data_IF_728386624057
#
_entry.id   IF_728386624057
#
_cell.length_a   1.000
_cell.length_b   1.000
_cell.length_c   1.000
_cell.angle_alpha   90.00
_cell.angle_beta   90.00
_cell.angle_gamma   90.00
#
_symmetry.space_group_name_H-M   'P 1'
#
loop_
_entity.id
_entity.type
_entity.pdbx_description
1 polymer ?
#
# COMPACT_ATOMS: atom_id res chain seq x y z
N UNK A 1 8.28 -78.15 -54.10
CA UNK A 1 7.78 -77.62 -55.57
C UNK A 1 9.03 -76.37 -55.31
N UNK A 2 10.11 -76.30 -56.37
CA UNK A 2 10.87 -75.32 -57.20
C UNK A 2 11.54 -74.54 -56.63
N UNK A 3 12.95 -74.22 -56.26
CA UNK A 3 14.61 -73.92 -56.64
C UNK A 3 14.32 -72.46 -56.39
N UNK A 4 15.54 -72.51 -55.50
CA UNK A 4 17.23 -71.91 -56.22
C UNK A 4 17.13 -70.96 -56.66
N UNK A 5 18.41 -70.34 -56.44
CA UNK A 5 19.05 -69.12 -57.08
C UNK A 5 18.91 -67.30 -57.05
N UNK A 6 19.45 -66.53 -56.94
CA UNK A 6 20.77 -66.58 -56.95
C UNK A 6 20.83 -64.59 -57.04
N UNK A 7 22.10 -64.18 -56.40
CA UNK A 7 23.32 -63.21 -56.59
C UNK A 7 22.28 -62.09 -57.93
N UNK A 8 23.20 -61.02 -57.41
CA UNK A 8 23.60 -59.61 -58.29
C UNK A 8 23.01 -58.44 -58.28
N UNK A 9 23.41 -56.96 -58.03
CA UNK A 9 23.67 -55.97 -58.04
C UNK A 9 24.01 -55.47 -59.32
N UNK A 10 23.83 -54.71 -59.88
CA UNK A 10 24.22 -53.11 -59.84
C UNK A 10 23.16 -52.03 -59.97
N UNK A 11 23.42 -50.53 -60.23
CA UNK A 11 24.36 -49.54 -59.82
C UNK A 11 23.82 -48.16 -59.79
N UNK A 12 24.45 -47.12 -59.08
CA UNK A 12 23.86 -45.50 -59.77
C UNK A 12 22.26 -44.80 -59.57
N UNK A 13 22.12 -44.20 -59.11
CA UNK A 13 23.15 -42.67 -58.65
C UNK A 13 22.41 -41.66 -57.66
N UNK A 14 23.42 -40.97 -56.94
CA UNK A 14 23.09 -40.12 -56.13
C UNK A 14 22.59 -38.89 -56.29
N UNK A 15 21.37 -38.52 -55.44
CA UNK A 15 21.15 -37.05 -55.35
C UNK A 15 20.97 -36.10 -54.05
N UNK A 16 22.18 -36.08 -53.59
CA UNK A 16 21.52 -35.33 -52.09
C UNK A 16 21.07 -34.04 -52.38
N UNK A 17 20.07 -33.41 -51.37
CA UNK A 17 19.06 -32.37 -51.70
C UNK A 17 19.74 -32.25 -50.15
N UNK A 18 20.62 -30.74 -49.68
CA UNK A 18 20.15 -30.05 -48.63
C UNK A 18 19.72 -29.80 -48.00
N UNK A 19 18.23 -30.16 -46.97
CA UNK A 19 17.71 -29.74 -46.23
C UNK A 19 18.26 -28.48 -45.35
N UNK A 20 17.84 -27.64 -45.30
CA UNK A 20 18.27 -26.39 -44.69
C UNK A 20 17.72 -26.74 -43.04
N UNK A 21 18.43 -26.66 -41.88
CA UNK A 21 18.02 -27.22 -40.76
C UNK A 21 17.79 -25.43 -40.39
N UNK A 22 16.54 -25.12 -40.54
CA UNK A 22 15.38 -23.70 -39.68
C UNK A 22 15.57 -24.34 -38.19
N UNK A 23 16.56 -23.65 -37.71
CA UNK A 23 16.91 -23.40 -36.30
C UNK A 23 15.80 -22.59 -35.46
N UNK A 24 14.62 -23.06 -35.28
CA UNK A 24 13.64 -21.97 -34.50
C UNK A 24 14.12 -21.22 -34.11
N UNK A 25 14.24 -19.55 -34.00
CA UNK A 25 14.48 -18.97 -32.95
C UNK A 25 14.24 -19.72 -31.74
N UNK A 26 15.33 -19.37 -30.84
CA UNK A 26 14.77 -19.36 -28.96
C UNK A 26 13.98 -17.95 -29.14
N UNK A 27 12.77 -18.09 -28.80
CA UNK A 27 12.16 -16.95 -28.33
C UNK A 27 12.31 -16.46 -27.24
N UNK A 28 13.48 -15.25 -27.01
CA UNK A 28 13.83 -14.36 -26.02
C UNK A 28 12.29 -13.54 -25.33
N UNK A 29 11.81 -14.45 -24.73
CA UNK A 29 10.64 -13.66 -23.92
C UNK A 29 11.04 -12.54 -23.28
N UNK A 30 10.84 -11.49 -24.12
CA UNK A 30 11.04 -10.19 -23.44
C UNK A 30 11.34 -10.23 -21.72
N UNK A 31 11.96 -10.55 -20.71
CA UNK A 31 11.75 -10.32 -19.57
C UNK A 31 12.17 -9.08 -19.33
N UNK A 32 10.81 -8.26 -18.78
CA UNK A 32 10.76 -6.96 -18.28
C UNK A 32 12.28 -6.74 -17.36
N UNK A 33 13.30 -6.04 -17.11
CA UNK A 33 14.34 -6.15 -16.30
C UNK A 33 13.85 -5.42 -15.06
N UNK A 34 13.38 -6.26 -14.10
CA UNK A 34 12.76 -5.60 -12.78
C UNK A 34 13.87 -4.48 -12.34
N UNK A 35 13.40 -3.57 -11.67
CA UNK A 35 14.79 -3.01 -11.09
C UNK A 35 15.61 -4.06 -9.95
N UNK A 36 16.89 -3.24 -10.10
CA UNK A 36 17.74 -4.70 -9.20
C UNK A 36 16.82 -4.93 -7.76
N UNK A 37 16.75 -6.36 -7.66
CA UNK A 37 16.10 -6.38 -6.02
C UNK A 37 14.63 -6.70 -6.30
N UNK A 38 13.79 -5.88 -7.13
CA UNK A 38 12.52 -6.00 -7.38
C UNK A 38 12.13 -7.42 -7.64
N UNK A 39 10.84 -8.01 -7.35
CA UNK A 39 10.63 -9.49 -7.05
C UNK A 39 10.37 -9.61 -8.97
N UNK A 40 10.56 -10.64 -8.88
CA UNK A 40 9.52 -11.75 -10.29
C UNK A 40 8.25 -10.95 -10.36
N UNK A 41 7.70 -11.14 -11.36
CA UNK A 41 6.14 -10.83 -11.54
C UNK A 41 5.24 -12.29 -10.95
N UNK A 42 6.05 -13.40 -11.13
CA UNK A 42 6.08 -14.43 -10.83
C UNK A 42 5.37 -15.01 -9.42
N UNK A 43 6.37 -14.30 -8.81
CA UNK A 43 7.03 -14.65 -7.41
C UNK A 43 5.58 -13.24 -6.82
N UNK A 44 5.49 -12.28 -7.29
CA UNK A 44 4.45 -11.80 -6.69
C UNK A 44 2.90 -12.02 -6.73
N UNK A 45 2.77 -12.49 -7.96
CA UNK A 45 1.47 -13.17 -7.90
C UNK A 45 1.17 -13.81 -7.05
N UNK A 46 2.01 -14.88 -7.27
CA UNK A 46 2.18 -16.27 -6.43
C UNK A 46 2.07 -15.60 -4.60
N UNK A 47 2.66 -15.02 -4.41
CA UNK A 47 2.48 -14.04 -2.99
C UNK A 47 1.04 -13.51 -3.15
N UNK A 48 0.23 -13.06 -3.76
CA UNK A 48 -0.77 -12.35 -3.79
C UNK A 48 -1.47 -13.50 -3.67
N UNK A 49 -1.72 -14.71 -4.14
CA UNK A 49 -2.75 -15.76 -4.52
C UNK A 49 -3.07 -16.74 -3.13
N UNK A 50 -1.78 -16.80 -2.77
CA UNK A 50 -1.95 -17.20 -0.94
C UNK A 50 -2.90 -16.65 0.12
N UNK A 51 -2.90 -15.18 -0.58
CA UNK A 51 -3.63 -13.82 0.44
C UNK A 51 -4.95 -14.07 0.50
N UNK A 52 -5.31 -14.53 -0.42
CA UNK A 52 -6.83 -14.43 -1.22
C UNK A 52 -6.73 -12.96 -1.48
N UNK A 53 -8.03 -12.88 -1.80
CA UNK A 53 -8.67 -11.61 -1.56
C UNK A 53 -8.73 -10.43 -0.21
N UNK A 54 -7.71 -9.76 -0.97
CA UNK A 54 -7.23 -8.51 0.63
C UNK A 54 -8.43 -7.80 0.55
N UNK A 55 -9.22 -7.39 1.92
CA UNK A 55 -10.08 -5.61 1.96
C UNK A 55 -9.50 -5.29 3.66
N UNK A 56 -9.50 -4.46 3.64
CA UNK A 56 -9.12 -3.57 4.68
C UNK A 56 -9.64 -2.05 4.92
N UNK A 57 -8.31 -1.32 5.40
CA UNK A 57 -8.60 -0.11 6.28
C UNK A 57 -7.44 0.58 5.98
N UNK A 58 -6.96 1.59 6.25
CA UNK A 58 -6.54 2.57 7.00
C UNK A 58 -6.38 2.75 7.78
N UNK A 59 -5.74 2.03 9.04
CA UNK A 59 -5.67 2.27 10.54
C UNK A 59 -4.91 3.30 11.28
N UNK A 60 -5.96 4.14 12.17
CA UNK A 60 -5.43 4.59 13.02
C UNK A 60 -6.55 4.25 14.39
N UNK A 61 -5.94 4.35 15.65
CA UNK A 61 -6.81 3.82 16.81
C UNK A 61 -7.75 5.40 16.79
N UNK A 62 -8.94 5.14 17.06
CA UNK A 62 -9.77 6.55 17.24
C UNK A 62 -9.64 7.21 18.51
N UNK A 63 -8.75 7.22 19.25
CA UNK A 63 -7.90 8.36 20.76
C UNK A 63 -6.98 8.79 19.84
N UNK A 64 -6.43 8.47 18.90
CA UNK A 64 -4.98 9.12 18.36
C UNK A 64 -5.15 10.13 17.13
N UNK A 65 -4.61 11.25 17.11
CA UNK A 65 -4.61 11.99 16.28
C UNK A 65 -3.53 11.99 15.12
N UNK A 66 -2.67 11.12 14.61
CA UNK A 66 -1.67 10.73 14.26
C UNK A 66 -0.90 9.22 14.71
N UNK A 67 -0.09 9.45 14.19
CA UNK A 67 1.24 8.11 14.07
C UNK A 67 2.06 8.11 15.45
N UNK A 68 2.57 9.13 15.87
CA UNK A 68 3.02 9.46 17.43
C UNK A 68 1.88 9.19 18.14
N UNK A 69 0.80 9.85 18.00
CA UNK A 69 0.03 9.69 19.18
C UNK A 69 -0.21 7.91 19.53
N UNK A 70 -0.58 7.51 18.38
CA UNK A 70 -0.87 6.16 18.59
C UNK A 70 -0.18 5.33 18.89
N UNK A 71 1.36 5.42 18.67
CA UNK A 71 2.93 4.27 18.97
C UNK A 71 3.48 4.95 20.15
N UNK A 72 3.00 6.22 20.65
CA UNK A 72 3.79 7.19 21.81
C UNK A 72 4.07 6.14 23.13
N UNK A 73 4.91 6.01 23.57
CA UNK A 73 4.85 5.37 24.76
C UNK A 73 3.73 5.67 26.04
N UNK A 74 3.46 6.77 26.35
CA UNK A 74 2.47 7.35 27.34
C UNK A 74 0.76 7.28 26.66
N UNK A 75 0.71 6.77 25.77
CA UNK A 75 -0.69 7.24 24.57
C UNK A 75 -0.85 5.47 24.10
N UNK A 76 -0.10 4.73 23.70
CA UNK A 76 -0.37 3.00 23.17
C UNK A 76 -1.63 2.78 23.94
N UNK A 77 -2.74 2.45 23.42
CA UNK A 77 -3.86 1.77 23.80
C UNK A 77 -4.02 0.29 23.37
N UNK A 78 -3.64 -0.38 23.75
CA UNK A 78 -3.14 -2.00 23.04
C UNK A 78 -4.87 -2.59 23.65
N UNK A 79 -5.68 -2.27 24.17
CA UNK A 79 -6.77 -2.52 24.69
C UNK A 79 -7.88 -2.25 23.56
N UNK A 80 -7.81 -0.53 23.27
CA UNK A 80 -8.58 -0.13 22.12
C UNK A 80 -8.30 -0.29 20.27
N UNK A 81 -6.65 -1.31 20.02
CA UNK A 81 -6.13 -1.55 19.19
C UNK A 81 -6.73 -2.73 19.01
N UNK A 82 -6.95 -3.95 20.04
CA UNK A 82 -7.83 -4.86 19.78
C UNK A 82 -8.82 -4.77 19.89
N UNK A 83 -9.58 -4.07 20.46
CA UNK A 83 -10.87 -4.00 19.84
C UNK A 83 -11.48 -3.40 18.77
N UNK A 84 -10.90 -2.31 18.27
CA UNK A 84 -10.88 -1.80 16.67
C UNK A 84 -10.60 -2.65 15.51
N UNK A 85 -9.43 -3.16 16.11
CA UNK A 85 -9.27 -4.90 15.04
C UNK A 85 -9.93 -5.67 14.87
N UNK A 86 -10.63 -6.29 16.48
CA UNK A 86 -11.90 -7.03 16.63
C UNK A 86 -12.99 -6.71 15.37
N UNK A 87 -13.48 -5.07 15.81
CA UNK A 87 -14.26 -4.53 14.72
C UNK A 87 -14.25 -4.67 13.27
N UNK A 88 -12.70 -4.70 12.56
CA UNK A 88 -12.27 -4.70 11.32
C UNK A 88 -12.94 -6.49 11.34
N UNK A 89 -12.56 -7.30 11.87
CA UNK A 89 -12.65 -8.85 11.54
C UNK A 89 -14.30 -9.06 11.40
N UNK A 90 -14.72 -8.48 12.33
CA UNK A 90 -16.90 -8.30 12.10
C UNK A 90 -17.10 -7.68 10.55
N UNK A 91 -16.19 -6.63 10.65
CA UNK A 91 -16.60 -6.15 8.91
C UNK A 91 -16.39 -7.33 7.87
N UNK A 92 -15.17 -8.06 8.28
CA UNK A 92 -14.80 -9.07 7.35
C UNK A 92 -13.56 -8.60 6.64
N UNK A 93 -12.71 -7.39 6.98
CA UNK A 93 -11.31 -7.01 7.08
C UNK A 93 -10.63 -8.37 7.06
N UNK A 94 -9.39 -8.29 6.43
CA UNK A 94 -8.69 -9.44 6.67
C UNK A 94 -6.99 -8.41 7.12
N UNK A 95 -6.97 -7.18 6.48
CA UNK A 95 -5.79 -6.79 6.51
C UNK A 95 -5.91 -5.06 6.89
N UNK A 96 -5.21 -4.73 7.76
CA UNK A 96 -5.13 -3.02 8.19
C UNK A 96 -4.14 -2.18 7.33
N UNK A 97 -3.95 -1.42 6.64
CA UNK A 97 -2.77 -0.33 6.13
C UNK A 97 -2.59 0.62 7.21
N UNK A 98 -1.07 0.43 7.72
CA UNK A 98 -0.82 1.21 9.50
C UNK A 98 0.46 1.97 9.23
N UNK A 99 0.53 2.98 9.85
CA UNK A 99 1.36 4.27 9.33
C UNK A 99 1.88 4.28 10.47
N UNK A 100 4.20 4.59 10.54
CA UNK A 100 4.63 4.42 11.55
C UNK A 100 5.30 5.68 11.08
N UNK A 101 6.19 6.01 12.31
CA UNK A 101 6.75 7.56 12.45
C UNK A 101 8.31 7.45 12.85
N UNK A 102 9.34 8.13 12.19
CA UNK A 102 10.78 7.83 11.90
C UNK A 102 10.63 8.58 13.42
N UNK A 103 10.04 9.51 14.08
CA UNK A 103 10.44 9.85 15.52
C UNK A 103 10.28 9.11 16.40
N UNK A 104 9.70 8.57 16.42
CA UNK A 104 9.45 7.44 17.65
C UNK A 104 10.47 6.34 17.73
N UNK A 105 10.99 6.23 16.43
CA UNK A 105 11.98 5.50 16.29
C UNK A 105 13.66 6.16 17.26
N UNK A 106 13.65 7.53 16.79
CA UNK A 106 14.74 7.83 17.42
C UNK A 106 14.77 8.38 18.87
N UNK A 107 13.68 8.52 19.03
CA UNK A 107 13.20 8.93 20.90
C UNK A 107 13.59 7.48 21.64
N UNK A 108 13.18 6.05 20.63
CA UNK A 108 12.90 5.08 21.58
C UNK A 108 13.38 3.70 20.74
N UNK A 109 13.87 3.21 20.20
CA UNK A 109 14.01 1.98 19.31
C UNK A 109 13.27 1.12 20.12
N UNK A 110 14.06 0.26 21.39
CA UNK A 110 13.53 -0.93 21.60
C UNK A 110 12.28 -0.56 21.97
N UNK A 111 11.67 0.67 22.55
CA UNK A 111 10.42 0.64 22.83
C UNK A 111 9.31 0.31 21.73
N UNK A 112 9.40 1.14 20.79
CA UNK A 112 8.69 1.28 19.63
C UNK A 112 9.03 -0.11 18.92
N UNK A 113 10.21 -1.03 19.17
CA UNK A 113 10.24 -1.97 18.34
C UNK A 113 9.47 -3.01 19.48
N UNK A 114 8.84 -2.75 20.76
CA UNK A 114 8.02 -3.49 21.45
C UNK A 114 6.45 -3.20 21.51
N UNK A 115 6.58 -2.18 21.22
CA UNK A 115 4.99 -1.81 20.91
C UNK A 115 4.51 -2.22 19.28
N UNK A 116 5.09 -2.49 18.53
CA UNK A 116 5.39 -2.79 16.88
C UNK A 116 4.83 -4.69 16.99
N UNK A 117 5.60 -5.07 17.91
CA UNK A 117 5.13 -6.32 17.95
C UNK A 117 4.45 -6.96 18.69
N UNK A 118 3.89 -6.03 19.77
CA UNK A 118 2.66 -6.34 20.54
C UNK A 118 1.45 -5.82 19.51
N UNK A 119 1.25 -5.02 18.79
CA UNK A 119 0.31 -4.66 17.54
C UNK A 119 0.42 -5.72 16.66
N UNK A 120 1.44 -6.41 16.05
CA UNK A 120 1.26 -7.37 15.00
C UNK A 120 1.10 -8.46 15.58
N UNK A 121 1.15 -8.85 17.31
CA UNK A 121 0.72 -9.92 17.84
C UNK A 121 -0.70 -9.84 18.12
N UNK A 122 -1.38 -8.74 18.26
CA UNK A 122 -3.04 -8.04 18.49
C UNK A 122 -3.15 -8.46 17.11
N UNK A 123 -2.93 -8.27 16.23
CA UNK A 123 -3.79 -8.39 14.72
C UNK A 123 -3.77 -9.77 14.45
N UNK A 124 -2.33 -10.38 14.20
CA UNK A 124 -2.47 -11.83 13.91
C UNK A 124 -4.24 -12.67 14.73
N UNK A 125 -4.16 -12.08 16.59
CA UNK A 125 -5.29 -12.78 17.28
C UNK A 125 -6.57 -12.84 16.63
N UNK A 126 -6.61 -11.06 15.40
CA UNK A 126 -7.61 -11.19 14.92
C UNK A 126 -8.19 -11.46 13.74
N UNK A 127 -6.81 -12.19 12.99
CA UNK A 127 -6.60 -12.47 11.82
C UNK A 127 -6.69 -11.85 11.02
N UNK A 128 -5.86 -10.37 11.17
CA UNK A 128 -5.76 -9.37 10.07
C UNK A 128 -4.04 -9.33 10.32
N UNK A 129 -3.59 -8.89 8.88
CA UNK A 129 -2.28 -8.78 8.91
C UNK A 129 -2.10 -7.13 8.43
N UNK A 130 -0.53 -6.57 9.11
CA UNK A 130 -0.75 -5.29 8.76
C UNK A 130 0.19 -5.33 7.37
N UNK A 131 0.05 -3.81 6.43
CA UNK A 131 0.99 -3.10 5.78
C UNK A 131 1.27 -2.48 6.05
N UNK A 132 2.70 -1.66 6.55
CA UNK A 132 2.94 -1.26 7.68
C UNK A 132 3.43 0.14 6.38
N UNK A 133 3.36 1.41 6.66
CA UNK A 133 3.82 2.55 5.81
C UNK A 133 5.16 2.89 6.83
N UNK A 134 6.15 3.57 6.08
CA UNK A 134 6.73 4.10 6.64
C UNK A 134 7.29 5.60 6.47
N UNK A 135 6.92 6.23 5.28
CA UNK A 135 7.22 7.44 5.27
C UNK A 135 5.77 7.86 4.55
N UNK A 136 5.90 9.40 4.58
CA UNK A 136 4.24 9.84 4.42
C UNK A 136 4.58 11.70 4.13
N UNK A 137 3.79 12.06 2.92
CA UNK A 137 4.14 13.29 2.59
C UNK A 137 2.74 14.31 2.54
N UNK A 138 1.79 13.71 3.99
CA UNK A 138 0.67 14.34 3.43
C UNK A 138 0.68 15.25 4.50
N UNK A 139 -0.30 16.27 4.64
CA UNK A 139 -0.55 17.28 5.65
C UNK A 139 0.12 18.15 6.74
N UNK A 140 0.52 18.10 7.40
CA UNK A 140 1.29 18.85 8.65
C UNK A 140 2.64 18.17 8.13
N UNK A 141 3.72 19.37 7.74
CA UNK A 141 5.26 19.23 7.80
C UNK A 141 5.95 18.98 8.87
N UNK A 142 5.82 19.61 9.72
CA UNK A 142 6.01 19.96 11.15
C UNK A 142 5.92 19.27 12.21
N UNK A 143 6.12 17.36 12.40
CA UNK A 143 6.08 16.54 13.57
C UNK A 143 6.73 16.75 14.81
N UNK A 144 6.30 16.67 16.01
CA UNK A 144 6.77 17.04 16.63
C UNK A 144 6.13 15.64 18.00
N UNK A 145 7.43 15.64 18.71
CA UNK A 145 7.05 14.34 19.68
C UNK A 145 6.81 15.34 20.85
N UNK A 146 5.97 14.31 21.99
CA UNK A 146 5.31 14.79 23.60
C UNK A 146 4.05 14.59 22.94
N UNK A 147 3.40 15.43 23.76
CA UNK A 147 1.76 15.78 23.47
C UNK A 147 1.28 16.33 22.37
N UNK A 148 0.58 15.13 21.07
CA UNK A 148 0.01 15.67 20.10
C UNK A 148 -0.99 17.04 20.44
N UNK A 149 -1.35 17.95 19.18
CA UNK A 149 -2.29 18.40 19.32
C UNK A 149 -3.60 18.37 19.25
N UNK A 150 -4.44 18.56 20.43
CA UNK A 150 -6.05 18.50 19.96
C UNK A 150 -6.60 18.32 18.34
N UNK A 151 -7.79 17.52 18.02
CA UNK A 151 -8.17 18.07 16.69
C UNK A 151 -8.89 19.13 16.68
N UNK A 152 -8.53 20.12 15.50
CA UNK A 152 -9.55 21.37 14.82
C UNK A 152 -10.86 20.57 14.82
N UNK A 153 -11.74 21.12 15.71
CA UNK A 153 -13.37 21.04 15.91
C UNK A 153 -13.89 20.92 14.18
N UNK A 154 -14.26 20.03 13.41
CA UNK A 154 -15.46 20.33 12.16
C UNK A 154 -13.69 20.02 11.30
N UNK A 155 -12.87 19.55 11.42
CA UNK A 155 -12.11 19.27 10.36
C UNK A 155 -11.14 18.47 9.93
N UNK A 156 -11.04 18.15 8.63
CA UNK A 156 -10.58 16.07 8.36
C UNK A 156 -8.65 16.34 8.75
N UNK A 157 -8.44 15.02 9.38
CA UNK A 157 -7.53 15.09 9.41
C UNK A 157 -6.44 16.64 10.01
N UNK A 158 -6.65 17.16 10.79
CA UNK A 158 -6.60 18.39 11.12
C UNK A 158 -4.76 18.34 11.84
N UNK A 159 -5.08 17.22 12.49
CA UNK A 159 -3.73 16.39 13.51
C UNK A 159 -2.16 15.60 12.51
N UNK A 160 -2.73 15.18 11.46
CA UNK A 160 -1.92 14.13 11.39
C UNK A 160 -0.51 15.10 10.63
N UNK A 161 0.04 14.37 10.30
CA UNK A 161 1.69 15.04 10.06
C UNK A 161 2.61 14.01 9.16
N UNK A 162 3.50 14.45 8.26
CA UNK A 162 4.35 13.71 7.46
C UNK A 162 5.70 13.43 8.45
N UNK A 163 6.13 11.89 7.71
CA UNK A 163 7.23 11.46 8.14
C UNK A 163 8.25 11.13 6.39
N UNK A 164 9.76 11.46 6.82
CA UNK A 164 10.41 12.60 7.48
C UNK A 164 8.99 13.86 7.74
N UNK A 165 9.36 14.95 8.66
CA UNK A 165 9.26 16.07 8.64
C UNK A 165 9.61 16.80 7.62
N UNK A 166 9.82 18.09 7.46
CA UNK A 166 10.56 18.92 6.02
C UNK A 166 11.90 19.15 6.44
N UNK A 167 11.73 19.16 7.95
CA UNK A 167 13.50 19.83 8.85
C UNK A 167 14.45 18.66 8.49
N UNK A 168 14.06 17.34 8.28
CA UNK A 168 14.51 16.28 8.54
C UNK A 168 14.79 15.66 7.04
N UNK A 169 13.79 15.74 5.95
CA UNK A 169 13.76 14.44 5.17
C UNK A 169 15.11 15.01 3.91
N UNK A 170 16.04 15.91 3.94
CA UNK A 170 17.33 16.20 3.26
C UNK A 170 18.23 15.82 4.53
N UNK A 171 18.25 16.13 5.36
CA UNK A 171 19.31 16.14 6.84
C UNK A 171 20.43 15.47 6.79
N UNK A 172 21.70 15.56 6.27
CA UNK A 172 22.29 14.35 6.10
C UNK A 172 23.32 13.65 7.26
N UNK A 173 22.86 14.46 8.12
CA UNK A 173 23.20 13.74 9.50
C UNK A 173 21.70 12.81 9.74
N UNK A 174 20.91 13.19 9.81
CA UNK A 174 19.97 12.26 10.24
C UNK A 174 19.42 11.48 9.22
N UNK A 175 20.01 11.58 8.04
CA UNK A 175 19.93 10.48 7.19
C UNK A 175 20.33 8.81 7.46
N UNK A 176 21.59 8.75 8.46
CA UNK A 176 21.91 7.20 9.51
C UNK A 176 20.55 6.76 9.46
N UNK A 177 19.62 7.78 10.81
CA UNK A 177 18.82 7.34 11.67
C UNK A 177 17.36 7.26 10.62
N UNK A 178 17.30 7.55 8.86
CA UNK A 178 16.03 6.94 8.71
C UNK A 178 16.46 5.51 7.75
N UNK A 179 17.90 5.41 7.37
CA UNK A 179 18.25 4.30 7.34
C UNK A 179 17.82 2.82 8.18
N UNK A 180 18.54 3.50 9.91
CA UNK A 180 18.10 2.05 10.81
C UNK A 180 16.71 2.31 11.79
N UNK A 181 15.81 3.29 10.80
CA UNK A 181 14.49 2.57 11.13
C UNK A 181 13.83 1.76 10.06
N UNK A 182 13.94 2.31 8.87
CA UNK A 182 13.69 1.61 7.96
C UNK A 182 14.30 -0.01 8.18
N UNK A 183 15.72 -0.13 7.97
CA UNK A 183 16.09 -1.68 8.12
C UNK A 183 15.67 -2.13 9.71
N UNK A 184 15.83 -1.31 10.61
CA UNK A 184 15.79 -1.79 11.95
C UNK A 184 14.35 -2.49 12.39
N UNK A 185 12.62 -1.65 11.94
CA UNK A 185 12.01 -2.40 11.82
C UNK A 185 11.71 -3.43 10.92
N UNK A 186 12.00 -3.53 9.22
CA UNK A 186 11.65 -4.22 8.73
C UNK A 186 12.47 -6.21 8.68
N UNK A 187 13.64 -5.53 9.69
CA UNK A 187 14.67 -6.73 10.25
C UNK A 187 14.23 -7.61 11.22
N UNK A 188 13.30 -6.65 12.40
CA UNK A 188 12.42 -7.30 13.47
C UNK A 188 11.53 -8.36 12.74
N UNK A 189 10.64 -8.26 11.66
CA UNK A 189 9.76 -9.00 11.31
C UNK A 189 9.69 -9.22 9.53
N UNK A 190 11.04 -9.84 9.45
CA UNK A 190 11.55 -9.94 7.88
C UNK A 190 10.62 -11.49 7.23
N UNK A 191 10.64 -12.05 8.24
CA UNK A 191 10.26 -13.60 8.12
C UNK A 191 9.01 -14.31 8.89
N UNK A 192 8.31 -12.95 9.53
CA UNK A 192 7.26 -13.09 9.72
C UNK A 192 6.04 -12.78 9.06
N UNK A 193 5.33 -14.10 9.01
CA UNK A 193 4.14 -13.86 8.17
C UNK A 193 2.85 -13.28 8.33
N UNK A 194 3.21 -12.42 9.60
CA UNK A 194 1.87 -12.24 10.47
C UNK A 194 2.02 -10.38 9.61
N UNK A 195 3.32 -10.39 9.16
CA UNK A 195 2.81 -8.91 8.43
C UNK A 195 2.60 -9.24 7.16
N UNK A 196 2.34 -8.02 6.63
CA UNK A 196 1.70 -8.76 4.97
C UNK A 196 2.78 -8.08 4.41
N UNK A 197 3.16 -6.93 3.92
CA UNK A 197 3.97 -6.10 3.29
C UNK A 197 4.63 -4.60 3.82
N UNK A 198 5.17 -3.99 3.23
CA UNK A 198 5.74 -2.84 3.40
C UNK A 198 5.70 -1.30 2.15
N UNK A 199 3.98 -0.65 2.66
CA UNK A 199 4.78 0.20 1.58
C UNK A 199 5.53 1.43 2.48
N UNK A 200 6.92 2.20 1.56
CA UNK A 200 7.69 2.68 1.72
C UNK A 200 7.42 3.99 1.86
N UNK A 201 6.58 4.85 1.06
CA UNK A 201 6.00 6.19 1.03
C UNK A 201 4.60 6.37 0.61
N UNK A 202 3.87 6.98 1.00
CA UNK A 202 2.98 7.25 1.03
C UNK A 202 2.66 8.92 0.38
N UNK A 203 1.88 8.93 -0.79
CA UNK A 203 2.46 9.88 -1.96
C UNK A 203 3.17 10.96 -1.93
N UNK A 204 4.24 10.35 -1.94
CA UNK A 204 5.52 11.21 -2.19
C UNK A 204 5.53 12.38 -2.53
N UNK A 205 5.00 12.96 -3.69
CA UNK A 205 4.75 14.42 -4.46
C UNK A 205 3.85 15.21 -4.20
N UNK A 206 3.07 14.84 -2.80
CA UNK A 206 1.76 15.76 -2.19
C UNK A 206 2.51 17.11 -1.75
N UNK A 207 2.78 17.89 -2.16
CA UNK A 207 2.85 19.60 -1.47
C UNK A 207 1.71 20.02 -0.54
N UNK A 208 1.19 18.90 -0.21
CA UNK A 208 0.33 19.26 1.07
C UNK A 208 -0.76 21.01 1.24
N UNK A 209 -1.09 21.18 0.43
CA UNK A 209 -1.83 22.37 -0.02
C UNK A 209 -2.27 23.09 1.75
N UNK A 210 -2.86 22.50 2.51
CA UNK A 210 -3.58 23.00 3.77
C UNK A 210 -1.98 23.62 4.31
N UNK A 211 -1.14 23.36 4.10
CA UNK A 211 -0.13 23.64 4.55
C UNK A 211 1.28 24.42 3.55
N UNK A 212 0.60 24.79 2.12
CA UNK A 212 1.54 25.88 1.99
C UNK A 212 2.24 26.56 1.98
N UNK A 213 2.19 27.22 3.20
CA UNK A 213 2.58 28.30 3.96
C UNK A 213 4.01 28.00 4.52
N UNK A 214 3.86 26.88 5.02
CA UNK A 214 5.08 26.16 6.25
C UNK A 214 5.71 25.35 5.33
N UNK A 215 5.00 24.40 4.21
CA UNK A 215 5.57 23.61 3.79
C UNK A 215 6.63 23.48 2.48
N UNK A 216 8.04 23.01 2.36
CA UNK A 216 9.37 23.13 1.05
C UNK A 216 8.72 23.17 0.45
N UNK A 217 9.29 24.34 -0.50
CA UNK A 217 9.38 24.35 -2.14
C UNK A 217 9.85 23.33 -2.43
N UNK A 218 11.00 22.91 -2.55
CA UNK A 218 11.70 21.84 -3.16
C UNK A 218 11.24 20.28 -2.68
N UNK A 219 10.21 20.12 -1.90
CA UNK A 219 9.64 19.00 -1.36
C UNK A 219 9.80 17.52 -2.45
N UNK A 220 9.30 18.01 -3.50
CA UNK A 220 9.04 16.63 -4.66
C UNK A 220 10.70 16.58 -5.03
N UNK A 221 11.89 17.46 -4.92
CA UNK A 221 13.02 17.49 -5.19
C UNK A 221 13.71 16.58 -4.35
N UNK A 222 13.31 16.89 -2.83
CA UNK A 222 13.63 16.62 -1.62
C UNK A 222 13.61 14.73 -1.43
N UNK A 223 12.47 14.64 -1.70
CA UNK A 223 11.91 13.41 -1.53
C UNK A 223 11.88 12.46 -2.67
N UNK A 224 12.63 13.27 -3.99
CA UNK A 224 12.47 12.10 -5.09
C UNK A 224 14.30 11.88 -5.17
N UNK A 225 15.07 12.40 -4.71
CA UNK A 225 16.17 12.34 -3.86
C UNK A 225 16.49 11.08 -2.56
N UNK A 226 15.22 11.27 -2.02
CA UNK A 226 15.20 9.97 -1.13
C UNK A 226 14.95 8.47 -1.19
N UNK A 227 13.97 8.78 -1.76
CA UNK A 227 12.82 7.64 -2.24
C UNK A 227 13.67 6.41 -3.21
N UNK A 228 14.13 6.14 -3.43
CA UNK A 228 15.66 5.71 -4.32
C UNK A 228 16.32 4.89 -3.23
N UNK A 229 17.26 5.70 -2.06
CA UNK A 229 18.02 5.20 -0.58
C UNK A 229 16.69 4.36 0.05
N UNK A 230 15.24 4.47 0.30
CA UNK A 230 14.53 3.74 0.87
C UNK A 230 14.22 2.68 0.30
N UNK A 231 14.35 2.47 -0.89
CA UNK A 231 13.85 1.51 -1.68
C UNK A 231 15.20 0.49 -1.33
N UNK A 232 16.89 1.42 -1.33
CA UNK A 232 17.80 0.54 -1.58
C UNK A 232 18.06 -0.10 -0.60
N UNK A 233 17.66 0.32 0.79
CA UNK A 233 17.45 0.10 2.64
C UNK A 233 16.79 -1.04 2.39
N UNK A 234 15.37 -0.75 2.33
CA UNK A 234 14.63 -1.64 2.12
C UNK A 234 15.00 -3.55 1.54
N UNK A 235 15.18 -3.40 0.31
CA UNK A 235 15.48 -4.41 -0.56
C UNK A 235 17.13 -4.89 0.04
N UNK A 236 17.73 -4.15 1.27
CA UNK A 236 18.73 -4.89 1.82
C UNK A 236 18.69 -5.72 3.17
N UNK A 237 17.29 -5.53 3.63
CA UNK A 237 16.75 -6.72 4.54
C UNK A 237 16.76 -7.82 4.06
N UNK A 238 16.06 -8.13 2.83
CA UNK A 238 15.79 -9.52 1.84
C UNK A 238 14.56 -9.96 3.06
N UNK A 239 13.83 -9.10 3.06
CA UNK A 239 12.73 -9.78 3.64
C UNK A 239 11.66 -10.57 2.84
N UNK A 240 10.46 -11.41 3.37
CA UNK A 240 9.50 -12.14 3.11
C UNK A 240 8.93 -11.68 2.12
N UNK A 241 7.96 -10.47 2.72
CA UNK A 241 7.27 -9.67 2.36
C UNK A 241 7.37 -8.62 1.06
N UNK A 242 6.36 -8.36 0.12
CA UNK A 242 6.92 -7.12 -1.00
C UNK A 242 7.09 -5.80 -0.55
N UNK A 243 7.30 -5.36 -1.71
CA UNK A 243 7.78 -3.80 -1.14
C UNK A 243 6.85 -3.37 -2.42
N UNK A 244 6.23 -2.12 -1.66
CA UNK A 244 5.23 -0.89 -2.90
C UNK A 244 5.49 0.87 -1.85
N UNK A 245 5.06 1.59 -2.93
CA UNK A 245 4.78 2.45 -2.83
C UNK A 245 3.67 3.37 -3.70
N UNK A 246 2.39 3.76 -3.56
CA UNK A 246 1.06 3.91 -4.03
C UNK A 246 1.64 5.21 -4.66
N UNK A 247 0.66 5.11 -6.25
CA UNK A 247 0.86 6.06 -7.09
C UNK A 247 -0.49 6.57 -7.20
N UNK A 248 -1.17 8.23 -6.74
CA UNK A 248 -2.27 8.67 -6.54
C UNK A 248 -2.82 9.77 -7.18
N UNK A 249 -1.79 10.64 -8.54
CA UNK A 249 -2.23 11.17 -9.18
C UNK A 249 -2.12 11.57 -10.75
N UNK A 250 -2.61 12.40 -11.87
CA UNK A 250 -1.61 12.49 -13.10
C UNK A 250 -2.53 10.55 -13.54
N UNK A 251 -1.35 10.39 -14.63
CA UNK A 251 -1.73 9.58 -15.92
C UNK A 251 -0.63 8.44 -15.51
N UNK A 252 -1.05 6.96 -15.48
CA UNK A 252 -0.23 6.02 -15.27
C UNK A 252 -0.03 5.26 -16.29
N UNK A 253 -0.27 5.76 -17.43
CA UNK A 253 0.14 5.30 -19.27
C UNK A 253 1.89 5.35 -19.14
N UNK A 254 2.13 4.14 -19.61
CA UNK A 254 3.81 4.17 -19.73
C UNK A 254 4.21 5.71 -20.63
N UNK A 255 3.69 6.34 -21.29
CA UNK A 255 4.25 7.46 -22.27
C UNK A 255 3.62 8.93 -21.26
N UNK A 256 3.03 8.75 -20.83
CA UNK A 256 2.46 9.85 -19.98
C UNK A 256 3.31 9.90 -18.19
N UNK A 257 3.52 9.08 -17.63
CA UNK A 257 4.14 9.33 -16.54
C UNK A 257 5.36 9.92 -15.87
N UNK A 258 4.73 10.73 -14.93
CA UNK A 258 5.61 11.39 -13.97
C UNK A 258 6.95 10.53 -14.09
N UNK A 259 8.43 11.58 -13.33
CA UNK A 259 9.36 10.04 -13.11
C UNK A 259 9.23 10.09 -11.86
N UNK A 260 8.50 10.42 -10.82
CA UNK A 260 7.71 10.01 -9.71
C UNK A 260 7.28 8.35 -9.86
N UNK A 261 6.20 8.79 -10.58
CA UNK A 261 5.46 7.59 -11.15
C UNK A 261 5.98 6.39 -11.90
N UNK A 262 6.84 6.57 -12.54
CA UNK A 262 8.01 5.89 -13.25
C UNK A 262 9.00 4.88 -12.32
N UNK A 263 9.29 5.49 -11.20
CA UNK A 263 10.03 4.87 -10.66
C UNK A 263 9.25 4.60 -9.23
N UNK A 264 8.37 4.40 -8.41
CA UNK A 264 7.19 4.07 -7.88
C UNK A 264 7.01 2.41 -8.63
N UNK A 265 6.25 2.37 -9.50
CA UNK A 265 5.81 1.59 -10.36
C UNK A 265 6.67 0.60 -10.68
N UNK A 266 8.41 1.17 -11.06
CA UNK A 266 9.30 0.17 -11.60
C UNK A 266 9.91 -0.25 -10.37
N UNK A 267 9.76 0.07 -9.33
CA UNK A 267 10.57 -0.52 -8.10
C UNK A 267 9.63 -1.40 -7.04
N UNK A 268 8.43 -1.05 -7.29
CA UNK A 268 7.10 -2.14 -6.14
C UNK A 268 7.48 -3.51 -6.70
N UNK A 269 6.98 -4.57 -6.28
CA UNK A 269 7.09 -5.82 -5.84
C UNK A 269 5.42 -5.82 -6.50
N UNK A 270 4.77 -5.35 -5.48
CA UNK A 270 3.25 -5.44 -5.95
C UNK A 270 3.01 -4.31 -5.95
N UNK A 271 1.91 -3.51 -6.95
CA UNK A 271 1.32 -2.49 -7.44
C UNK A 271 0.40 -1.53 -6.58
N UNK A 272 0.92 -0.85 -6.14
CA UNK A 272 -0.29 0.10 -5.37
C UNK A 272 -0.70 1.40 -6.19
N UNK A 273 -2.13 1.98 -5.83
CA UNK A 273 -2.02 3.39 -6.13
C UNK A 273 -3.69 4.22 -5.07
N UNK A 274 -4.15 5.18 -5.09
CA UNK A 274 -4.90 5.67 -4.73
C UNK A 274 -6.33 6.41 -5.61
N UNK A 275 -7.22 6.10 -5.26
CA UNK A 275 -8.69 6.24 -6.18
C UNK A 275 -9.92 6.87 -4.84
N UNK A 276 -10.31 7.83 -4.88
CA UNK A 276 -11.10 8.34 -4.31
C UNK A 276 -12.35 8.51 -5.34
N UNK A 277 -12.08 8.12 -6.65
CA UNK A 277 -13.12 8.36 -7.53
C UNK A 277 -14.46 7.32 -7.88
N UNK A 278 -15.15 7.32 -8.45
CA UNK A 278 -16.49 6.41 -8.55
C UNK A 278 -16.08 5.40 -9.25
N UNK A 279 -16.99 4.08 -9.20
CA UNK A 279 -16.97 3.10 -10.21
C UNK A 279 -16.16 2.62 -11.39
N UNK A 280 -16.61 3.67 -12.16
CA UNK A 280 -16.29 4.17 -13.59
C UNK A 280 -14.98 3.88 -13.96
N UNK A 281 -14.55 5.35 -13.06
CA UNK A 281 -12.89 6.04 -12.86
C UNK A 281 -12.17 4.56 -12.56
N UNK A 282 -12.58 4.49 -11.36
CA UNK A 282 -12.08 3.22 -9.99
C UNK A 282 -11.04 2.15 -11.25
N UNK A 283 -12.37 1.62 -11.81
CA UNK A 283 -11.97 0.92 -12.76
C UNK A 283 -11.18 0.80 -13.96
N UNK A 284 -11.31 1.90 -14.84
CA UNK A 284 -10.12 2.80 -15.45
C UNK A 284 -9.08 2.65 -15.07
N UNK A 285 -8.60 3.47 -13.73
CA UNK A 285 -7.57 2.99 -12.91
C UNK A 285 -6.81 2.02 -12.84
N UNK A 286 -7.54 1.01 -12.45
CA UNK A 286 -7.41 -0.78 -12.52
C UNK A 286 -7.07 -1.37 -14.44
N UNK A 287 -7.42 -0.65 -14.79
CA UNK A 287 -7.18 -1.17 -16.37
C UNK A 287 -5.38 -0.28 -16.94
N UNK A 288 -5.10 0.81 -16.57
CA UNK A 288 -3.67 1.87 -16.51
C UNK A 288 -2.96 0.58 -15.72
N UNK A 289 -3.32 -0.15 -14.78
CA UNK A 289 -1.43 -0.44 -14.38
C UNK A 289 -1.60 -1.62 -14.58
N UNK A 290 -2.69 -2.50 -14.99
CA UNK A 290 -3.05 -3.99 -15.54
C UNK A 290 -1.61 -4.20 -16.16
N UNK A 291 -1.54 -3.78 -17.18
CA UNK A 291 -0.48 -3.81 -18.24
C UNK A 291 0.95 -4.28 -17.19
N UNK A 292 1.09 -4.02 -16.13
CA UNK A 292 2.19 -4.20 -15.54
C UNK A 292 2.37 -6.16 -14.92
N UNK A 293 1.47 -6.50 -14.89
CA UNK A 293 1.18 -8.02 -14.95
C UNK A 293 1.50 -8.36 -13.37
N UNK A 294 1.18 -7.41 -12.59
CA UNK A 294 1.57 -7.68 -11.32
C UNK A 294 0.32 -7.59 -10.38
N UNK A 295 0.21 -8.32 -9.00
CA UNK A 295 -1.30 -7.55 -7.82
C UNK A 295 -0.94 -5.87 -7.98
N UNK A 296 -2.31 -6.11 -7.44
CA UNK A 296 -3.05 -4.08 -7.37
C UNK A 296 -3.15 -4.22 -6.04
N UNK A 297 -3.09 -3.36 -5.51
CA UNK A 297 -3.61 -2.92 -4.20
C UNK A 297 -3.75 -1.17 -4.53
N UNK A 298 -5.49 -0.92 -4.36
CA UNK A 298 -5.94 0.16 -4.07
C UNK A 298 -5.67 0.53 -2.29
N UNK A 299 -4.51 1.15 -2.21
CA UNK A 299 -4.04 1.27 -0.62
C UNK A 299 -4.75 2.95 -0.19
N UNK A 300 -5.99 3.41 -0.74
CA UNK A 300 -7.17 4.64 -0.32
C UNK A 300 -7.91 4.27 -1.65
N UNK A 301 -9.27 4.48 -0.48
CA UNK A 301 -10.75 4.65 -1.10
C UNK A 301 -11.15 5.28 -0.23
N UNK A 302 -12.82 5.68 -0.61
CA UNK A 302 -13.63 6.04 -0.03
C UNK A 302 -13.74 7.33 0.43
N UNK A 303 -14.55 8.41 -0.71
CA UNK A 303 -14.62 9.67 -0.70
C UNK A 303 -16.20 9.88 -0.91
N UNK A 304 -17.06 9.35 -0.25
CA UNK A 304 -18.30 9.29 -0.71
C UNK A 304 -19.02 10.27 -1.37
N UNK A 305 -18.96 11.37 -0.96
CA UNK A 305 -19.37 12.88 -1.57
C UNK A 305 -19.02 12.96 -3.16
N UNK A 306 -17.68 12.79 -3.13
CA UNK A 306 -17.01 12.23 -4.87
C UNK A 306 -17.16 11.23 -5.74
N UNK A 307 -18.38 10.22 -5.33
CA UNK A 307 -19.27 9.03 -5.68
C UNK A 307 -18.06 7.98 -5.72
N UNK A 308 -17.10 7.74 -4.75
CA UNK A 308 -16.45 6.52 -4.22
C UNK A 308 -17.12 5.77 -2.79
N UNK A 309 -17.53 4.69 -3.13
CA UNK A 309 -18.60 4.17 -2.11
C UNK A 309 -18.22 2.81 -2.03
N UNK A 310 -18.46 2.29 -0.44
CA UNK A 310 -18.36 0.79 -0.75
C UNK A 310 -18.76 0.04 -1.61
N UNK A 311 -20.42 0.55 -2.31
CA UNK A 311 -21.14 -0.50 -2.64
C UNK A 311 -20.80 -0.39 -4.09
N UNK A 312 -20.05 0.61 -4.72
CA UNK A 312 -19.56 1.13 -6.00
C UNK A 312 -18.15 0.24 -5.96
N UNK A 313 -17.38 0.59 -4.95
CA UNK A 313 -16.10 0.19 -5.09
C UNK A 313 -15.50 -1.18 -5.19
N UNK A 314 -16.21 -1.40 -3.61
CA UNK A 314 -15.75 -3.12 -3.73
C UNK A 314 -15.98 -4.25 -4.71
N UNK A 315 -17.25 -4.18 -5.39
CA UNK A 315 -17.69 -5.06 -6.37
C UNK A 315 -16.75 -4.79 -7.48
N UNK A 316 -16.30 -4.04 -7.83
CA UNK A 316 -15.43 -3.28 -8.73
C UNK A 316 -13.67 -4.19 -8.25
N UNK A 317 -13.07 -4.06 -7.67
CA UNK A 317 -11.84 -4.27 -7.04
C UNK A 317 -12.15 -5.63 -7.03
N UNK A 318 -13.21 -6.17 -6.48
CA UNK A 318 -13.51 -8.01 -6.21
C UNK A 318 -13.11 -8.63 -7.73
N UNK A 319 -13.98 -8.11 -8.31
CA UNK A 319 -14.20 -8.83 -10.15
C UNK A 319 -13.17 -8.43 -10.44
N UNK A 320 -12.31 -7.44 -10.27
CA UNK A 320 -10.87 -7.69 -10.90
C UNK A 320 -9.56 -8.15 -9.43
N UNK A 321 -9.97 -8.62 -8.33
CA UNK A 321 -9.26 -9.40 -7.68
C UNK A 321 -7.92 -8.16 -7.25
N UNK A 322 -8.58 -6.73 -7.09
CA UNK A 322 -7.87 -5.79 -6.32
C UNK A 322 -8.11 -5.60 -5.48
N UNK A 323 -6.61 -5.93 -3.97
CA UNK A 323 -7.11 -5.39 -2.55
C UNK A 323 -7.82 -3.74 -2.61
N UNK A 324 -8.47 -3.87 -1.43
CA UNK A 324 -9.21 -2.30 -1.71
C UNK A 324 -8.99 -2.06 0.24
N UNK A 325 -8.34 -0.82 0.43
CA UNK A 325 -8.13 -0.55 1.48
C UNK A 325 -8.96 0.96 1.73
N UNK A 326 -9.88 0.93 2.86
CA UNK A 326 -10.92 2.45 2.86
C UNK A 326 -9.78 3.31 3.92
N UNK A 327 -10.18 4.21 3.70
CA UNK A 327 -9.44 6.00 4.52
C UNK A 327 -10.38 5.85 5.49
N UNK A 328 -10.05 5.71 6.42
CA UNK A 328 -11.01 6.25 7.96
C UNK A 328 -11.71 4.43 8.20
N UNK A 329 -12.20 4.28 9.60
CA UNK A 329 -12.89 3.10 10.08
C UNK A 329 -13.51 3.39 10.96
N UNK A 330 -12.71 3.99 12.36
CA UNK A 330 -13.87 4.86 13.34
C UNK A 330 -13.81 6.09 13.86
N UNK A 331 -14.79 6.33 13.37
CA UNK A 331 -15.16 8.10 13.77
C UNK A 331 -14.11 8.66 14.81
N UNK A 332 -12.76 9.18 14.99
CA UNK A 332 -12.20 9.30 15.74
C UNK A 332 -11.50 10.98 15.83
N UNK A 333 -10.39 11.26 16.30
CA UNK A 333 -9.58 12.75 16.21
C UNK A 333 -9.03 12.61 15.20
N UNK A 334 -9.19 11.96 14.11
CA UNK A 334 -8.44 12.66 13.04
C UNK A 334 -9.73 12.98 11.87
N UNK A 335 -10.80 12.85 12.51
CA UNK A 335 -12.18 13.20 12.14
C UNK A 335 -12.40 13.01 10.70
N UNK A 336 -11.88 11.59 10.04
CA UNK A 336 -12.47 11.49 8.58
C UNK A 336 -13.65 11.65 7.83
N UNK A 337 -14.96 11.61 8.95
CA UNK A 337 -16.61 11.64 8.79
C UNK A 337 -16.34 12.72 7.60
N UNK A 338 -15.85 13.79 8.49
CA UNK A 338 -15.56 15.04 7.67
C UNK A 338 -15.12 15.33 6.22
N UNK A 339 -15.26 15.62 5.20
CA UNK A 339 -14.96 16.24 3.85
C UNK A 339 -13.87 17.38 3.70
N UNK A 340 -12.63 16.83 2.99
CA UNK A 340 -11.40 18.14 2.79
C UNK A 340 -11.71 19.48 2.67
N UNK A 341 -13.40 19.89 2.01
CA UNK A 341 -13.79 20.97 2.44
C UNK A 341 -13.89 21.70 3.32
N UNK A 342 -14.01 20.72 4.35
CA UNK A 342 -13.64 21.67 5.85
C UNK A 342 -12.68 22.15 6.28
N UNK A 343 -11.66 22.45 5.78
CA UNK A 343 -10.27 23.07 5.70
C UNK A 343 -10.68 24.48 5.25
N UNK A 344 -11.09 24.60 4.46
CA UNK A 344 -11.89 26.30 4.04
C UNK A 344 -13.23 26.63 4.56
N UNK A 345 -13.95 25.32 5.22
CA UNK A 345 -15.29 25.70 6.13
C UNK A 345 -15.77 24.20 6.98
N UNK A 346 -15.39 24.75 7.81
CA UNK A 346 -15.07 24.02 9.52
C UNK A 346 -16.59 23.91 9.42
N UNK A 347 -16.83 22.26 9.69
CA UNK A 347 -17.90 22.05 10.14
C UNK A 347 -18.61 22.23 11.44
N UNK A 348 -19.88 22.96 11.60
CA UNK A 348 -20.01 22.85 13.13
C UNK A 348 -21.32 21.50 13.67
N UNK A 349 -21.85 21.12 12.98
CA UNK A 349 -22.29 19.47 12.79
C UNK A 349 -21.93 18.45 11.79
N UNK A 350 -21.87 17.55 12.66
CA UNK A 350 -21.86 16.41 11.76
C UNK A 350 -22.50 16.26 10.25
N UNK A 351 -22.08 15.82 9.28
CA UNK A 351 -22.79 15.53 7.47
C UNK A 351 -24.01 15.26 7.69
N UNK A 352 -24.72 14.95 7.32
CA UNK A 352 -25.68 13.65 6.77
C UNK A 352 -25.03 12.71 6.12
N UNK A 353 -23.90 12.67 5.15
CA UNK A 353 -22.94 12.15 4.67
C UNK A 353 -21.94 12.21 5.29
N UNK A 354 -21.56 11.05 5.79
CA UNK A 354 -19.92 11.31 6.18
C UNK A 354 -18.81 10.68 4.96
N UNK A 355 -17.61 11.57 5.08
CA UNK A 355 -16.88 11.42 4.05
C UNK A 355 -15.97 10.35 4.05
N UNK A 356 -15.27 9.88 4.81
CA UNK A 356 -14.66 8.13 5.06
C UNK A 356 -14.59 7.35 5.99
N UNK A 357 -15.24 7.77 6.99
CA UNK A 357 -15.06 6.67 8.25
C UNK A 357 -16.57 5.49 8.22
N UNK A 358 -16.64 4.38 8.78
CA UNK A 358 -17.09 3.15 8.36
C UNK A 358 -17.87 2.87 9.90
N UNK A 359 -17.60 3.45 11.12
CA UNK A 359 -17.59 2.72 12.30
C UNK A 359 -18.20 4.23 13.38
N UNK A 360 -19.34 4.41 13.87
CA UNK A 360 -19.59 5.11 14.90
C UNK A 360 -18.19 4.59 16.26
N UNK A 361 -18.25 6.05 17.32
CA UNK A 361 -17.23 5.88 18.32
C UNK A 361 -17.43 4.71 19.13
N UNK A 362 -18.79 3.76 18.93
CA UNK A 362 -19.29 3.18 19.72
C UNK A 362 -19.76 1.37 19.46
N UNK A 363 -18.50 1.47 17.91
CA UNK A 363 -18.22 0.44 16.80
C UNK A 363 -19.43 0.18 16.12
N UNK A 364 -21.01 0.97 16.32
CA UNK A 364 -21.74 0.44 15.24
C UNK A 364 -21.30 1.08 13.91
N UNK A 365 -21.56 0.45 12.81
CA UNK A 365 -21.65 0.38 11.38
C UNK A 365 -22.43 2.10 11.62
N UNK A 366 -21.66 2.83 10.92
CA UNK A 366 -22.14 4.10 9.99
C UNK A 366 -23.32 4.10 9.20
N UNK A 367 -23.41 2.99 8.13
CA UNK A 367 -24.41 2.15 7.50
C UNK A 367 -24.85 0.90 6.69
N UNK A 368 -25.47 0.25 7.38
CA UNK A 368 -26.00 -0.95 7.41
C UNK A 368 -26.16 -1.38 5.61
N UNK A 369 -26.15 -0.88 4.79
CA UNK A 369 -26.10 -1.18 3.68
C UNK A 369 -24.45 -1.47 3.01
N UNK A 370 -23.92 -0.69 3.52
CA UNK A 370 -22.28 -0.60 3.27
C UNK A 370 -21.88 -1.90 4.16
N UNK A 371 -22.47 -2.26 5.52
CA UNK A 371 -22.05 -3.57 6.40
C UNK A 371 -22.42 -4.41 5.47
N UNK A 372 -23.37 -4.48 5.10
CA UNK A 372 -24.10 -5.56 4.77
C UNK A 372 -23.57 -6.21 3.38
N UNK A 373 -22.98 -4.86 2.61
CA UNK A 373 -21.83 -5.24 1.41
C UNK A 373 -20.34 -6.04 1.94
N UNK A 374 -19.90 -5.35 3.02
CA UNK A 374 -18.75 -6.08 3.21
C UNK A 374 -18.98 -7.59 3.79
N UNK A 375 -19.90 -7.48 4.11
CA UNK A 375 -20.31 -9.22 4.68
C UNK A 375 -20.41 -9.94 3.68
N UNK A 376 -21.56 -9.39 2.49
CA UNK A 376 -21.53 -10.40 1.48
C UNK A 376 -20.57 -10.73 0.76
N UNK A 377 -19.24 -9.84 0.56
CA UNK A 377 -18.47 -9.81 -0.67
C UNK A 377 -17.02 -10.46 0.49
N UNK A 378 -17.29 -10.64 1.85
CA UNK A 378 -16.04 -11.05 2.50
C UNK A 378 -16.39 -12.25 2.89
N UNK A 379 -17.51 -12.81 2.70
CA UNK A 379 -18.01 -14.31 3.50
C UNK A 379 -17.65 -14.79 2.22
N UNK A 380 -16.35 -15.92 2.93
CA UNK A 380 -16.24 -17.24 2.02
C UNK A 380 -17.27 -18.18 1.81
N UNK A 381 -17.72 -18.49 0.26
CA UNK A 381 -18.52 -19.46 -0.05
C UNK A 381 -17.92 -20.77 0.39
#
# INVERSE_FOLDING_TARGET
MHRRTALKIPLVMAAAAALPQVLAPLSVIPRASAAPGQWPVERANAWYQAQGWLVGTNFITSNAINQIEMFGAGTYDARRIDSELQACRLLGFNTVRVFLHDLLWAQDRAGFQSRLANFVGIAARQGIKPLFVFFDSCWDPNPQLGTQRAPTPGVHNSGWVQSPGAQRIDDPRYRPVLRDYVVGVMSQFRNDNRVLGWDLWNEPDNPAKQYRKVERKDKIDAVGGLLPQVFAWARSVNAVQPLTSGVWQGSWDRGSRSEMDSFQLDNSDVISFHSYAGPAEFEARIAELAPLGRPILCTEYLARDQGSTVEGVLPVAKRHNVAAYSWGLVAGKTQTYFPWDSWDKPYTKVPNVWFSDLLQPDGRPYRDAEYQTLRKLTTRV
#
